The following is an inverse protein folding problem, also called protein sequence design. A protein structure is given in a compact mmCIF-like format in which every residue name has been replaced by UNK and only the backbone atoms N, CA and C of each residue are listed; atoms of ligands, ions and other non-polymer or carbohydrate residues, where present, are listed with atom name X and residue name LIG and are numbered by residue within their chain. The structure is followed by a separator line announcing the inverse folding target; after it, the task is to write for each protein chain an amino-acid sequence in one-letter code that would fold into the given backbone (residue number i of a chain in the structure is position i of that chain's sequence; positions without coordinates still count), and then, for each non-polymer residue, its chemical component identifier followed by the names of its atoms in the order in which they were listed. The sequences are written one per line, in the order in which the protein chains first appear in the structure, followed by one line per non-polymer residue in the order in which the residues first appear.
data_IF_766197897513
#
_entry.id   IF_766197897513
#
_cell.length_a   1.000
_cell.length_b   1.000
_cell.length_c   1.000
_cell.angle_alpha   90.00
_cell.angle_beta   90.00
_cell.angle_gamma   90.00
#
_symmetry.space_group_name_H-M   'P 1'
#
loop_
_entity.id
_entity.type
_entity.pdbx_description
1 polymer ?
#
# COMPACT_ATOMS: atom_id res chain seq x y z
N UNK A 1 -16.79 -12.98 64.38
CA UNK A 1 -16.25 -11.83 63.15
C UNK A 1 -15.34 -12.54 62.43
N UNK A 2 -15.41 -13.47 61.40
CA UNK A 2 -14.85 -13.92 60.69
C UNK A 2 -14.27 -12.88 59.76
N UNK A 3 -13.03 -12.77 59.20
CA UNK A 3 -12.67 -11.68 57.87
C UNK A 3 -11.85 -13.07 56.92
N UNK A 4 -12.33 -13.19 55.76
CA UNK A 4 -11.55 -13.98 54.69
C UNK A 4 -10.56 -13.19 54.19
N UNK A 5 -9.32 -13.59 54.16
CA UNK A 5 -8.43 -13.29 53.57
C UNK A 5 -8.26 -13.49 51.98
N UNK A 6 -8.37 -12.62 51.04
CA UNK A 6 -7.97 -12.61 49.54
C UNK A 6 -6.78 -12.78 49.52
N UNK A 7 -6.33 -14.10 48.37
CA UNK A 7 -4.81 -14.52 48.10
C UNK A 7 -5.20 -13.91 46.69
N UNK A 8 -4.94 -12.89 46.18
CA UNK A 8 -4.64 -12.45 45.11
C UNK A 8 -3.27 -13.84 44.27
N UNK A 9 -4.31 -14.40 43.44
CA UNK A 9 -3.46 -14.83 42.41
C UNK A 9 -2.73 -14.11 41.11
N UNK A 10 -1.37 -14.47 41.17
CA UNK A 10 -0.63 -13.44 40.36
C UNK A 10 -0.21 -14.87 39.52
N UNK A 11 -1.08 -14.82 38.28
CA UNK A 11 -0.59 -15.35 36.84
C UNK A 11 0.67 -14.84 36.28
N UNK A 12 1.88 -15.92 37.00
CA UNK A 12 3.11 -15.97 35.86
C UNK A 12 2.79 -16.42 34.50
N UNK A 13 2.40 -15.80 33.31
CA UNK A 13 2.49 -16.07 32.33
C UNK A 13 3.97 -17.12 31.68
N UNK A 14 4.39 -18.00 32.32
CA UNK A 14 5.73 -19.08 32.08
C UNK A 14 5.60 -19.02 30.67
N UNK A 15 5.81 -18.31 29.13
CA UNK A 15 6.36 -18.71 28.33
C UNK A 15 7.94 -19.64 29.06
N UNK A 16 8.18 -20.66 29.20
CA UNK A 16 9.17 -20.94 29.12
C UNK A 16 9.42 -22.47 27.64
N UNK A 17 10.55 -22.26 27.13
CA UNK A 17 10.97 -23.46 25.91
C UNK A 17 12.14 -23.68 26.35
N UNK A 18 12.22 -24.94 26.96
CA UNK A 18 13.37 -26.17 27.72
C UNK A 18 13.53 -26.65 26.14
N UNK A 19 14.99 -26.49 26.48
CA UNK A 19 15.98 -27.21 25.52
C UNK A 19 16.57 -28.37 26.02
N UNK A 20 15.89 -29.39 26.26
CA UNK A 20 16.34 -30.51 26.70
C UNK A 20 17.38 -31.66 25.38
N UNK A 21 18.76 -31.20 26.23
CA UNK A 21 19.66 -31.99 25.62
C UNK A 21 20.75 -32.32 26.56
N UNK A 22 20.79 -34.00 26.58
CA UNK A 22 21.47 -33.97 27.92
C UNK A 22 22.60 -34.00 28.13
N UNK A 23 22.96 -32.37 28.59
CA UNK A 23 24.40 -31.96 29.03
C UNK A 23 23.91 -30.44 29.55
N UNK A 24 23.92 -30.09 30.48
CA UNK A 24 23.54 -28.58 30.82
C UNK A 24 24.50 -27.75 30.01
N UNK A 25 23.58 -27.12 28.64
CA UNK A 25 24.57 -26.03 27.91
C UNK A 25 24.18 -24.78 28.69
N UNK A 26 24.71 -24.61 28.30
CA UNK A 26 24.43 -22.41 28.53
C UNK A 26 23.24 -21.93 28.78
N UNK A 27 22.57 -21.52 30.01
CA UNK A 27 21.55 -20.84 30.21
C UNK A 27 22.00 -19.35 29.75
N UNK A 28 21.41 -19.24 28.10
CA UNK A 28 21.61 -17.63 27.80
C UNK A 28 19.81 -17.83 27.31
N UNK A 29 19.94 -16.11 27.58
CA UNK A 29 18.18 -16.14 26.87
C UNK A 29 18.25 -14.70 26.39
N UNK A 30 17.55 -14.59 25.09
CA UNK A 30 17.52 -13.56 24.29
C UNK A 30 15.95 -13.28 24.29
N UNK A 31 15.86 -11.68 24.15
CA UNK A 31 14.23 -10.99 23.55
C UNK A 31 14.63 -10.14 22.24
N UNK A 32 13.77 -10.16 21.63
CA UNK A 32 13.83 -9.26 20.74
C UNK A 32 12.15 -8.33 20.34
N UNK A 33 12.76 -7.20 19.75
CA UNK A 33 11.30 -6.64 19.60
C UNK A 33 11.34 -5.83 18.17
N UNK A 34 10.16 -5.86 17.58
CA UNK A 34 10.52 -4.46 16.49
C UNK A 34 9.94 -3.09 16.72
N UNK A 35 10.37 -2.44 16.62
CA UNK A 35 10.52 -0.97 16.42
C UNK A 35 10.28 -0.41 15.11
N UNK A 36 8.97 -0.35 14.75
CA UNK A 36 8.35 0.36 13.38
C UNK A 36 7.94 1.55 13.45
N UNK A 37 7.55 2.28 12.71
CA UNK A 37 7.01 3.78 12.69
C UNK A 37 5.01 3.82 12.76
N UNK A 38 4.60 2.74 13.43
CA UNK A 38 3.29 2.45 13.69
C UNK A 38 3.09 1.13 14.36
N UNK A 39 1.57 1.28 14.73
CA UNK A 39 1.20 0.12 15.60
C UNK A 39 -0.05 -0.55 15.06
N UNK A 40 -0.26 -1.88 14.95
CA UNK A 40 -1.52 -2.52 14.61
C UNK A 40 -1.93 -3.75 15.93
N UNK A 41 -3.09 -3.32 16.51
CA UNK A 41 -4.06 -4.08 17.47
C UNK A 41 -2.73 -4.49 18.83
N UNK A 42 -2.06 -3.20 18.67
CA UNK A 42 -0.85 -3.27 20.13
C UNK A 42 -0.06 -4.09 19.80
N UNK A 43 0.57 -4.41 18.72
CA UNK A 43 1.95 -4.38 18.10
C UNK A 43 2.52 -3.40 17.16
N UNK A 44 3.83 -3.73 17.16
CA UNK A 44 4.21 -2.90 16.55
C UNK A 44 4.52 -3.06 15.05
N UNK A 45 4.18 -1.78 14.02
CA UNK A 45 3.77 -2.06 12.60
C UNK A 45 5.07 -1.25 11.59
N UNK A 46 5.15 -1.72 10.36
CA UNK A 46 5.76 -0.74 9.42
C UNK A 46 4.53 -0.29 8.35
N UNK A 47 4.54 0.68 8.40
CA UNK A 47 3.24 1.22 7.74
C UNK A 47 3.04 1.80 6.63
N UNK A 48 3.07 1.83 5.45
CA UNK A 48 2.98 2.54 4.28
C UNK A 48 1.96 3.77 4.19
N UNK A 49 2.40 4.86 3.79
CA UNK A 49 0.98 5.81 3.76
C UNK A 49 0.31 5.99 5.36
N UNK A 50 -0.38 6.90 5.30
CA UNK A 50 -1.63 6.42 6.45
C UNK A 50 -3.09 6.70 6.19
N UNK A 51 -3.87 6.72 6.90
CA UNK A 51 -5.89 7.03 6.46
C UNK A 51 -5.18 8.50 5.69
N UNK A 52 -6.22 8.43 5.28
CA UNK A 52 -6.35 9.94 4.17
C UNK A 52 -5.12 10.24 3.27
N UNK A 53 -3.60 10.01 3.53
CA UNK A 53 -2.63 10.15 3.06
C UNK A 53 -2.07 8.60 2.52
N UNK A 54 -2.53 7.88 1.54
CA UNK A 54 -2.46 6.54 1.24
C UNK A 54 -1.05 6.87 -0.17
N UNK A 55 -0.62 5.58 0.05
CA UNK A 55 0.01 4.97 -1.44
C UNK A 55 -0.61 5.28 -2.63
N UNK A 56 0.10 6.13 -3.95
CA UNK A 56 -0.23 6.28 -4.67
C UNK A 56 -0.14 5.34 -5.68
N UNK A 57 -0.83 4.36 -6.14
CA UNK A 57 -0.41 2.66 -6.72
C UNK A 57 -0.30 3.38 -8.27
N UNK A 58 -1.06 4.64 -9.19
CA UNK A 58 -1.26 4.95 -10.34
C UNK A 58 -0.05 5.45 -11.19
N UNK A 59 1.06 6.14 -9.98
CA UNK A 59 1.95 6.88 -10.38
C UNK A 59 3.25 6.11 -9.51
N UNK A 60 2.93 5.00 -8.94
CA UNK A 60 3.63 4.01 -8.37
C UNK A 60 4.59 3.36 -9.31
N UNK A 61 6.02 3.84 -9.73
CA UNK A 61 6.87 3.56 -10.63
C UNK A 61 8.46 2.79 -10.32
N UNK A 62 8.42 3.38 -8.77
CA UNK A 62 9.42 3.21 -7.84
C UNK A 62 8.96 2.10 -6.76
N UNK A 63 9.96 1.19 -6.28
CA UNK A 63 9.58 0.74 -5.08
C UNK A 63 9.45 1.77 -4.24
N UNK A 64 8.29 1.92 -2.66
CA UNK A 64 8.79 2.14 -1.63
C UNK A 64 9.49 1.66 -0.83
N UNK A 65 9.85 2.24 0.66
CA UNK A 65 10.76 1.38 1.49
C UNK A 65 10.62 2.36 3.00
N UNK A 66 10.11 1.44 3.27
CA UNK A 66 10.01 1.70 5.06
C UNK A 66 11.02 0.61 5.54
N UNK A 67 11.88 1.57 6.73
CA UNK A 67 13.34 0.97 7.63
C UNK A 67 12.60 0.75 9.14
N UNK A 68 12.86 -0.27 9.62
CA UNK A 68 12.79 -0.58 11.01
C UNK A 68 14.00 -0.72 11.66
N UNK A 69 13.76 -1.34 13.21
CA UNK A 69 14.61 -1.86 13.85
C UNK A 69 14.04 -3.30 14.68
N UNK A 70 15.19 -4.19 14.60
CA UNK A 70 14.71 -5.23 15.70
C UNK A 70 15.53 -4.68 17.03
N UNK A 71 15.21 -5.14 18.04
CA UNK A 71 16.14 -4.46 19.11
C UNK A 71 15.76 -5.66 19.58
N UNK A 72 17.42 -6.08 20.02
CA UNK A 72 17.37 -7.49 20.71
C UNK A 72 18.68 -7.53 21.82
N UNK A 73 18.23 -8.38 23.01
CA UNK A 73 19.07 -8.45 24.43
C UNK A 73 19.44 -9.91 24.82
N UNK A 74 20.63 -10.13 25.29
CA UNK A 74 20.29 -11.66 25.19
C UNK A 74 21.31 -11.81 26.79
N UNK A 75 20.67 -12.20 27.56
CA UNK A 75 21.52 -12.32 28.65
C UNK A 75 22.08 -14.36 28.92
N UNK A 76 23.70 -13.93 29.48
CA UNK A 76 24.01 -14.97 30.00
C UNK A 76 24.07 -15.25 31.21
N UNK A 77 22.84 -15.91 31.98
CA UNK A 77 23.14 -16.56 33.36
C UNK A 77 23.75 -17.38 33.78
N UNK A 78 24.78 -17.87 33.09
CA UNK A 78 25.85 -19.10 33.37
C UNK A 78 27.01 -18.31 34.42
N UNK A 79 27.09 -19.48 34.96
CA UNK A 79 28.82 -18.91 35.63
C UNK A 79 29.97 -19.37 34.47
N UNK A 80 29.93 -19.47 33.25
CA UNK A 80 30.91 -19.40 32.29
C UNK A 80 30.80 -18.39 31.34
N UNK A 81 31.70 -17.70 30.82
CA UNK A 81 31.64 -17.19 29.28
C UNK A 81 31.20 -18.16 28.15
N UNK A 82 30.48 -17.67 27.16
CA UNK A 82 29.97 -17.96 26.09
C UNK A 82 30.00 -17.22 25.15
N UNK A 83 30.02 -18.22 23.99
CA UNK A 83 29.87 -17.84 22.63
C UNK A 83 28.81 -17.94 21.94
N UNK A 84 28.07 -16.94 21.46
CA UNK A 84 27.34 -16.93 20.99
C UNK A 84 26.68 -16.64 19.34
N UNK A 85 25.90 -17.56 19.03
CA UNK A 85 25.44 -16.83 17.57
C UNK A 85 23.88 -17.19 17.01
N UNK A 86 23.25 -15.91 16.66
CA UNK A 86 22.09 -15.64 16.83
C UNK A 86 21.42 -15.62 15.01
N UNK A 87 20.24 -15.67 14.91
CA UNK A 87 19.63 -15.96 13.58
C UNK A 87 17.94 -15.53 14.17
N UNK A 88 18.09 -14.53 13.28
CA UNK A 88 16.65 -13.30 13.27
C UNK A 88 16.17 -14.51 11.62
N UNK A 89 14.87 -15.21 12.28
CA UNK A 89 14.09 -16.02 11.00
C UNK A 89 12.70 -14.70 11.12
N UNK A 90 12.82 -14.85 9.72
CA UNK A 90 10.72 -14.48 9.31
C UNK A 90 10.72 -15.10 8.09
N UNK A 91 9.05 -15.78 8.27
CA UNK A 91 8.45 -16.59 7.10
C UNK A 91 7.68 -15.72 6.26
N UNK A 92 7.00 -16.53 5.83
CA UNK A 92 6.19 -15.97 4.55
C UNK A 92 5.17 -14.38 5.25
N UNK A 93 4.70 -15.15 6.85
CA UNK A 93 3.45 -14.41 7.12
C UNK A 93 2.03 -15.24 7.30
N UNK A 94 1.46 -14.77 8.35
CA UNK A 94 -0.29 -15.65 8.25
C UNK A 94 -0.91 -15.52 6.95
N UNK A 95 -1.22 -16.63 6.22
CA UNK A 95 -1.62 -16.85 4.95
C UNK A 95 -1.56 -16.74 3.36
N UNK A 96 0.48 -16.39 4.04
CA UNK A 96 1.07 -16.74 2.94
C UNK A 96 1.85 -18.35 2.93
N UNK A 97 1.30 -18.97 2.16
CA UNK A 97 1.58 -20.57 2.76
C UNK A 97 3.01 -21.06 2.21
N UNK A 98 4.14 -20.51 2.64
CA UNK A 98 5.55 -21.05 2.33
C UNK A 98 5.93 -20.00 1.30
N UNK A 99 5.14 -19.39 0.47
CA UNK A 99 6.04 -18.25 -0.20
C UNK A 99 6.87 -16.92 0.40
N UNK A 100 8.10 -16.73 0.12
CA UNK A 100 9.16 -15.95 1.02
C UNK A 100 8.87 -14.30 0.06
N UNK A 101 9.01 -14.71 -1.22
CA UNK A 101 9.61 -13.80 -2.24
C UNK A 101 8.42 -14.11 -3.93
N UNK A 102 7.72 -12.82 -4.07
CA UNK A 102 7.09 -11.83 -2.45
C UNK A 102 6.30 -12.07 -1.94
N UNK A 103 6.27 -11.40 -0.69
CA UNK A 103 4.96 -11.78 0.17
C UNK A 103 3.70 -11.13 -0.01
N UNK A 104 2.60 -11.78 0.79
CA UNK A 104 1.35 -11.27 0.21
C UNK A 104 1.51 -10.20 1.42
N UNK A 105 -0.12 -9.23 1.25
CA UNK A 105 -0.46 -7.88 1.94
C UNK A 105 -1.62 -8.38 1.37
N UNK A 106 -2.85 -8.90 2.66
CA UNK A 106 -3.81 -8.99 2.15
C UNK A 106 -4.92 -7.61 1.83
N UNK A 107 -5.52 -7.36 1.36
CA UNK A 107 -7.02 -6.13 1.59
C UNK A 107 -8.00 -6.73 2.56
N UNK A 108 -8.26 -5.70 3.51
CA UNK A 108 -8.98 -5.80 4.85
C UNK A 108 -9.93 -6.37 4.43
N UNK A 109 -10.86 -5.60 3.77
CA UNK A 109 -12.33 -5.99 3.19
C UNK A 109 -12.32 -7.39 2.19
N UNK A 110 -11.19 -7.14 1.44
CA UNK A 110 -11.62 -9.00 0.52
C UNK A 110 -9.96 -9.27 0.40
N UNK A 111 -10.05 -10.71 1.36
CA UNK A 111 -8.60 -10.90 1.37
C UNK A 111 -8.06 -11.66 0.22
N UNK A 112 -9.05 -12.15 -1.41
CA UNK A 112 -8.58 -12.33 -2.45
C UNK A 112 -8.23 -11.36 -2.98
N UNK A 113 -7.61 -10.68 -2.85
CA UNK A 113 -6.79 -8.81 -3.13
C UNK A 113 -6.02 -8.41 -2.31
N UNK A 114 -4.80 -8.97 -2.81
CA UNK A 114 -3.71 -8.88 -2.35
C UNK A 114 -2.54 -7.37 -2.98
N UNK A 115 -1.95 -6.69 -2.17
CA UNK A 115 -0.16 -6.16 -2.28
C UNK A 115 0.93 -7.28 -2.47
N UNK A 116 1.81 -7.21 -3.12
CA UNK A 116 3.14 -7.71 -3.05
C UNK A 116 3.95 -7.02 -2.05
N UNK A 117 4.72 -7.33 -1.20
CA UNK A 117 5.96 -7.30 -0.28
C UNK A 117 6.99 -7.78 -0.04
N UNK A 118 8.01 -7.21 -0.46
CA UNK A 118 9.46 -7.56 -0.11
C UNK A 118 9.82 -7.11 1.15
N UNK A 119 10.18 -8.28 2.35
CA UNK A 119 10.80 -7.93 3.19
C UNK A 119 12.89 -8.01 3.19
N UNK A 120 13.35 -7.15 3.03
CA UNK A 120 14.64 -6.95 3.05
C UNK A 120 15.60 -7.16 4.40
N UNK A 121 16.76 -7.86 4.03
CA UNK A 121 17.93 -8.14 4.77
C UNK A 121 18.57 -6.57 4.75
N UNK A 122 19.91 -6.87 5.46
CA UNK A 122 20.90 -5.38 5.65
C UNK A 122 21.29 -6.02 4.03
N UNK A 123 21.39 -6.87 3.45
CA UNK A 123 22.44 -7.06 2.06
C UNK A 123 21.29 -6.60 0.91
N UNK A 124 20.16 -6.63 1.17
CA UNK A 124 18.92 -6.12 0.16
C UNK A 124 18.46 -7.64 -0.64
N UNK A 125 18.95 -8.77 0.02
CA UNK A 125 18.64 -9.92 -0.43
C UNK A 125 17.07 -9.96 0.76
N UNK A 126 16.13 -11.12 0.15
CA UNK A 126 14.77 -11.26 1.12
C UNK A 126 15.11 -12.16 2.17
N UNK A 127 14.24 -11.51 3.35
CA UNK A 127 14.39 -12.44 4.63
C UNK A 127 13.79 -13.56 4.43
N UNK A 128 14.46 -14.59 5.20
CA UNK A 128 13.65 -15.99 5.44
C UNK A 128 13.70 -16.63 6.44
N UNK A 129 14.08 -17.78 6.40
CA UNK A 129 14.19 -18.64 7.93
C UNK A 129 15.78 -19.60 7.51
N UNK A 130 16.05 -20.03 9.05
CA UNK A 130 17.20 -20.94 8.45
C UNK A 130 16.68 -22.39 8.92
N UNK A 131 16.66 -22.48 7.63
CA UNK A 131 16.31 -23.87 7.54
C UNK A 131 16.94 -24.63 5.90
N UNK A 132 17.80 -25.56 6.13
CA UNK A 132 18.84 -26.06 5.09
C UNK A 132 18.06 -26.56 4.21
N UNK A 133 17.06 -26.20 3.65
CA UNK A 133 16.34 -26.62 2.34
C UNK A 133 15.80 -25.33 2.40
N UNK A 134 15.50 -24.09 2.84
CA UNK A 134 14.97 -23.17 2.23
C UNK A 134 15.58 -21.77 1.68
N UNK A 135 15.34 -21.36 0.26
CA UNK A 135 15.80 -19.91 0.29
C UNK A 135 14.87 -18.99 0.19
N UNK A 136 14.61 -18.01 0.61
CA UNK A 136 15.41 -17.05 0.98
C UNK A 136 15.83 -17.46 2.38
N UNK A 137 17.25 -17.05 3.31
CA UNK A 137 17.70 -17.64 4.46
C UNK A 137 17.22 -16.76 5.46
N UNK A 138 17.80 -16.90 6.86
CA UNK A 138 17.89 -15.78 8.11
C UNK A 138 18.81 -15.20 7.85
N UNK A 139 18.82 -14.40 8.68
CA UNK A 139 20.15 -13.24 9.21
C UNK A 139 21.06 -13.30 10.21
N UNK A 140 21.71 -14.26 10.37
CA UNK A 140 23.11 -14.15 11.41
C UNK A 140 23.97 -13.72 11.48
N UNK A 141 23.81 -13.44 12.89
CA UNK A 141 25.29 -12.88 13.10
C UNK A 141 26.15 -13.34 13.22
N UNK A 142 27.32 -12.55 13.53
CA UNK A 142 28.86 -12.80 13.39
C UNK A 142 28.54 -13.70 15.53
N UNK A 143 29.67 -14.48 15.69
CA UNK A 143 29.66 -14.83 16.87
C UNK A 143 29.88 -13.71 17.68
N UNK A 144 29.41 -13.66 18.76
CA UNK A 144 29.18 -12.78 20.17
C UNK A 144 29.71 -13.45 21.03
N UNK A 145 30.80 -12.94 22.15
CA UNK A 145 31.09 -13.01 23.42
C UNK A 145 30.41 -12.59 24.38
N UNK A 146 30.09 -13.23 25.30
CA UNK A 146 29.71 -12.49 26.52
C UNK A 146 30.09 -13.62 27.82
N UNK A 147 31.12 -12.46 28.99
CA UNK A 147 31.26 -13.36 30.02
C UNK A 147 30.68 -13.70 31.22
N UNK A 148 30.65 -13.12 32.13
CA UNK A 148 30.09 -14.63 33.27
C UNK A 148 28.27 -13.27 33.94
N UNK A 149 27.21 -14.27 33.86
CA UNK A 149 26.07 -12.83 34.09
C UNK A 149 26.13 -11.40 32.93
N UNK A 150 26.72 -11.87 32.34
CA UNK A 150 26.64 -10.35 31.38
C UNK A 150 25.67 -10.48 30.35
N UNK A 151 25.16 -9.02 29.75
CA UNK A 151 24.23 -8.93 28.46
C UNK A 151 24.90 -8.06 27.55
N UNK A 152 24.18 -8.69 26.82
CA UNK A 152 24.75 -7.99 25.19
C UNK A 152 23.62 -7.33 24.76
N UNK A 153 22.91 -5.98 24.37
CA UNK A 153 21.98 -5.32 23.31
C UNK A 153 22.98 -5.11 21.94
N UNK A 154 21.84 -5.03 21.27
CA UNK A 154 22.22 -4.95 20.03
C UNK A 154 20.71 -5.17 18.87
N UNK A 155 21.29 -4.28 17.90
CA UNK A 155 19.91 -3.84 16.23
C UNK A 155 20.24 -4.74 15.52
N UNK A 156 19.04 -4.86 14.94
CA UNK A 156 19.06 -5.62 13.57
C UNK A 156 18.49 -4.74 12.48
N UNK A 157 18.63 -4.12 10.92
CA UNK A 157 17.87 -3.07 10.32
C UNK A 157 17.17 -4.36 9.63
N UNK A 158 15.63 -3.94 9.46
CA UNK A 158 14.69 -4.77 8.47
C UNK A 158 14.12 -3.87 8.14
N UNK A 159 14.00 -3.73 6.50
CA UNK A 159 13.02 -3.57 5.07
C UNK A 159 12.09 -3.88 4.74
N UNK A 160 10.82 -3.30 4.74
CA UNK A 160 10.05 -2.98 3.80
C UNK A 160 10.17 -2.80 2.79
N UNK A 161 9.20 -2.94 1.87
CA UNK A 161 9.39 -2.47 0.21
C UNK A 161 7.95 -2.86 -0.59
N UNK A 162 7.32 -2.06 -0.79
CA UNK A 162 5.78 -2.22 -1.43
C UNK A 162 6.54 -2.42 -2.71
N UNK A 163 6.59 -3.84 -3.76
CA UNK A 163 6.56 -3.91 -4.99
C UNK A 163 6.11 -2.80 -5.73
N UNK A 164 6.79 -2.41 -6.80
CA UNK A 164 5.89 -1.55 -7.45
C UNK A 164 5.14 -1.63 -9.39
N UNK A 165 4.65 -1.16 -9.94
CA UNK A 165 3.91 -1.82 -10.75
C UNK A 165 2.77 -2.41 -10.53
N UNK A 166 1.91 -2.77 -9.34
CA UNK A 166 1.08 -3.53 -9.12
C UNK A 166 -0.19 -3.25 -9.23
N UNK A 167 -0.28 -2.21 -9.75
CA UNK A 167 -2.01 -1.33 -10.07
C UNK A 167 -2.35 -1.99 -11.97
N UNK A 168 -0.72 -2.03 -12.25
CA UNK A 168 -1.37 -2.73 -14.15
C UNK A 168 -1.24 -4.21 -13.99
N UNK A 169 -0.92 -5.18 -13.57
CA UNK A 169 -1.09 -5.95 -13.61
C UNK A 169 -2.22 -6.66 -12.87
N UNK A 170 -2.96 -6.68 -11.99
CA UNK A 170 -4.00 -6.47 -10.95
C UNK A 170 -4.81 -5.63 -10.27
N UNK A 171 -5.93 -4.97 -10.74
CA UNK A 171 -6.58 -3.43 -10.22
C UNK A 171 -6.72 -3.61 -8.87
N UNK A 172 -5.61 -3.01 -8.30
CA UNK A 172 -5.76 -2.59 -6.85
C UNK A 172 -6.86 -2.03 -6.18
N UNK A 173 -7.62 -2.77 -5.66
CA UNK A 173 -8.34 -1.59 -4.65
C UNK A 173 -7.61 -0.64 -3.45
N UNK A 174 -8.20 0.84 -3.44
CA UNK A 174 -8.24 1.60 -2.65
C UNK A 174 -8.37 1.43 -1.04
N UNK A 175 -7.70 1.63 -0.18
CA UNK A 175 -7.80 1.20 1.19
C UNK A 175 -7.05 0.35 2.10
N UNK A 176 -6.94 -0.37 3.11
CA UNK A 176 -6.08 -0.69 3.70
C UNK A 176 -5.88 -2.45 3.78
N UNK A 177 -4.45 -2.75 3.42
CA UNK A 177 -3.93 -4.01 3.60
C UNK A 177 -2.94 -3.88 4.34
N UNK A 178 -2.86 -5.64 4.69
CA UNK A 178 -2.22 -5.82 5.90
C UNK A 178 -1.50 -7.33 5.85
N UNK A 179 0.01 -7.29 6.06
CA UNK A 179 0.59 -8.54 6.47
C UNK A 179 0.94 -9.04 7.73
N UNK A 180 0.61 -10.08 8.24
CA UNK A 180 0.53 -10.33 9.75
C UNK A 180 1.69 -11.47 9.99
N UNK A 181 2.85 -10.90 10.59
CA UNK A 181 3.98 -11.09 11.15
C UNK A 181 3.75 -12.20 12.69
N UNK A 182 2.29 -12.03 12.98
CA UNK A 182 2.34 -12.59 14.18
C UNK A 182 2.39 -14.12 14.81
N UNK A 183 2.24 -14.81 15.81
CA UNK A 183 1.55 -16.18 15.66
C UNK A 183 2.69 -17.37 15.46
N UNK A 184 3.77 -17.64 14.96
CA UNK A 184 4.98 -17.86 14.52
C UNK A 184 5.53 -17.94 13.61
N UNK A 185 5.06 -16.95 12.80
CA UNK A 185 5.77 -15.68 11.71
C UNK A 185 7.52 -15.41 12.14
N UNK A 186 7.84 -15.16 13.23
CA UNK A 186 8.93 -14.91 13.23
C UNK A 186 9.60 -15.17 14.61
N UNK A 187 11.07 -15.96 14.70
CA UNK A 187 11.84 -16.11 15.53
C UNK A 187 12.82 -15.54 15.29
N UNK A 188 13.98 -15.42 17.04
CA UNK A 188 14.99 -15.01 17.26
C UNK A 188 15.42 -16.41 17.77
N UNK A 189 16.14 -17.16 16.75
CA UNK A 189 16.88 -18.55 17.86
C UNK A 189 18.43 -18.43 18.17
N UNK A 190 19.00 -19.48 18.77
CA UNK A 190 20.49 -19.17 19.15
C UNK A 190 21.20 -20.44 19.86
N UNK A 191 22.61 -20.71 19.20
CA UNK A 191 22.87 -21.39 19.94
C UNK A 191 24.52 -20.56 20.82
N UNK A 192 24.18 -21.23 22.25
CA UNK A 192 25.36 -20.65 22.69
C UNK A 192 26.26 -21.99 23.37
N UNK A 193 27.84 -22.16 23.02
CA UNK A 193 28.93 -22.69 23.52
C UNK A 193 29.91 -21.97 24.33
N UNK A 194 30.40 -22.66 25.53
CA UNK A 194 31.35 -22.52 26.62
C UNK A 194 32.68 -22.23 26.08
N UNK A 195 33.11 -20.62 26.23
CA UNK A 195 33.83 -20.58 25.53
C UNK A 195 35.24 -21.35 25.69
N UNK A 196 35.68 -21.91 26.45
CA UNK A 196 36.70 -22.76 26.90
C UNK A 196 37.16 -24.09 25.80
N UNK A 197 35.15 -24.37 24.90
CA UNK A 197 35.41 -25.71 24.41
C UNK A 197 35.78 -25.01 22.83
N UNK A 198 36.83 -23.92 22.44
CA UNK A 198 37.85 -24.20 21.27
C UNK A 198 36.87 -23.75 20.00
N UNK A 199 35.98 -24.18 19.83
CA UNK A 199 35.02 -23.82 18.67
C UNK A 199 33.73 -22.81 18.64
N UNK A 200 33.82 -22.08 17.45
CA UNK A 200 32.48 -20.87 17.60
C UNK A 200 31.25 -21.76 17.06
N UNK A 201 30.28 -21.31 17.47
CA UNK A 201 28.91 -22.10 17.25
C UNK A 201 28.84 -22.28 15.50
N UNK A 202 28.27 -22.97 15.03
CA UNK A 202 28.39 -23.44 13.63
C UNK A 202 27.14 -22.97 12.98
N UNK A 203 26.17 -22.86 13.77
CA UNK A 203 24.56 -22.36 13.41
C UNK A 203 23.44 -22.20 15.07
N UNK A 204 22.81 -21.45 14.82
CA UNK A 204 22.03 -21.01 15.58
C UNK A 204 20.79 -22.04 16.58
N UNK A 205 21.31 -23.19 16.65
CA UNK A 205 19.97 -23.95 17.09
C UNK A 205 18.77 -24.19 16.36
N UNK A 206 17.63 -24.57 16.79
CA UNK A 206 16.31 -24.72 15.69
C UNK A 206 15.71 -23.44 15.83
N UNK A 207 15.84 -22.76 14.62
CA UNK A 207 14.38 -22.63 13.79
C UNK A 207 13.12 -21.59 14.35
N UNK A 208 12.47 -21.68 13.41
CA UNK A 208 11.08 -20.94 13.67
C UNK A 208 9.91 -21.09 15.21
N UNK A 209 10.34 -22.53 15.64
CA UNK A 209 9.28 -23.77 16.34
C UNK A 209 10.24 -23.39 17.81
N UNK A 210 11.42 -22.94 17.91
CA UNK A 210 11.58 -23.11 19.40
C UNK A 210 12.32 -21.41 20.01
N UNK A 211 12.35 -20.73 19.07
CA UNK A 211 13.02 -19.25 19.21
C UNK A 211 11.86 -18.56 20.00
N UNK A 212 12.79 -17.25 20.16
CA UNK A 212 11.81 -16.08 21.19
C UNK A 212 11.21 -15.35 19.75
N UNK A 213 10.25 -14.95 20.20
CA UNK A 213 8.94 -14.12 19.32
C UNK A 213 9.52 -13.21 19.18
N UNK A 214 9.37 -12.17 17.68
CA UNK A 214 9.24 -10.98 17.95
C UNK A 214 8.11 -10.39 16.85
N UNK A 215 7.17 -10.54 17.41
CA UNK A 215 5.64 -10.06 16.78
C UNK A 215 5.92 -8.79 15.73
N UNK A 216 5.38 -8.71 14.58
CA UNK A 216 4.89 -7.12 13.70
C UNK A 216 3.90 -7.19 12.86
N UNK A 217 3.55 -6.30 12.37
CA UNK A 217 2.24 -6.27 11.14
C UNK A 217 3.07 -5.38 10.09
N UNK A 218 2.77 -5.33 9.04
CA UNK A 218 3.04 -4.72 8.02
C UNK A 218 1.74 -4.42 7.08
N UNK A 219 1.36 -2.72 6.77
CA UNK A 219 0.48 -2.42 6.86
C UNK A 219 0.23 -1.48 5.51
N UNK A 220 -0.36 -1.37 4.56
CA UNK A 220 -0.03 -0.21 3.55
C UNK A 220 -1.15 0.52 3.71
N UNK A 221 -1.70 1.97 3.15
CA UNK A 221 -2.90 2.12 2.77
C UNK A 221 -2.87 2.91 1.13
N UNK A 222 -4.09 2.28 0.54
CA UNK A 222 -3.79 2.38 -0.67
C UNK A 222 -4.65 3.72 -0.64
N UNK A 223 -4.07 4.77 -1.60
CA UNK A 223 -4.92 6.12 -1.75
C UNK A 223 -6.18 6.29 -3.27
N UNK A 224 -7.44 6.84 -2.51
CA UNK A 224 -8.31 6.94 -3.73
C UNK A 224 -7.52 7.96 -4.44
N UNK A 225 -7.16 7.76 -5.97
CA UNK A 225 -6.74 8.67 -6.59
C UNK A 225 -7.39 8.82 -8.25
N UNK A 226 -7.45 9.95 -8.59
CA UNK A 226 -7.63 10.20 -10.40
C UNK A 226 -7.24 10.92 -11.17
N UNK A 227 -6.08 9.82 -12.24
CA UNK A 227 -5.53 11.06 -13.05
C UNK A 227 -5.95 11.11 -14.40
N UNK A 228 -6.06 12.61 -14.63
CA UNK A 228 -6.83 12.84 -16.10
C UNK A 228 -5.68 13.06 -16.70
N UNK A 229 -6.07 12.00 -18.18
CA UNK A 229 -5.09 11.63 -19.27
C UNK A 229 -5.43 11.99 -20.25
N UNK A 230 -6.52 12.81 -20.94
CA UNK A 230 -6.41 13.14 -22.18
C UNK A 230 -7.87 13.68 -22.21
N UNK A 231 -8.33 14.59 -23.31
CA UNK A 231 -9.20 15.33 -23.84
C UNK A 231 -9.44 15.62 -25.34
N UNK A 232 -9.83 14.98 -26.35
CA UNK A 232 -10.40 15.26 -27.42
C UNK A 232 -11.21 16.83 -27.52
N UNK A 233 -9.86 17.46 -28.53
CA UNK A 233 -10.83 18.53 -29.26
C UNK A 233 -12.24 18.37 -29.65
N UNK A 234 -13.06 19.09 -29.85
CA UNK A 234 -14.51 18.35 -30.62
C UNK A 234 -14.49 19.97 -31.64
N UNK A 235 -14.16 19.85 -32.87
CA UNK A 235 -14.11 20.00 -33.98
C UNK A 235 -15.32 20.26 -34.72
N UNK A 236 -16.78 21.33 -34.92
CA UNK A 236 -17.82 21.15 -35.92
C UNK A 236 -17.28 21.13 -37.20
N UNK A 237 -16.03 21.65 -37.20
CA UNK A 237 -15.29 21.74 -38.70
C UNK A 237 -16.52 23.28 -39.69
N UNK A 238 -16.08 22.84 -40.54
CA UNK A 238 -16.70 24.28 -41.41
C UNK A 238 -18.50 23.83 -41.81
N UNK A 239 -19.59 24.87 -41.49
CA UNK A 239 -20.58 25.00 -42.21
C UNK A 239 -20.65 26.07 -42.82
N UNK A 240 -21.89 26.27 -43.74
CA UNK A 240 -22.63 27.69 -44.64
C UNK A 240 -23.68 27.37 -43.11
N UNK A 241 -23.74 29.07 -42.96
CA UNK A 241 -25.00 29.71 -42.22
C UNK A 241 -26.30 29.15 -42.81
N UNK A 242 -27.05 29.08 -41.61
CA UNK A 242 -28.25 28.14 -41.56
C UNK A 242 -28.57 26.84 -41.61
N UNK A 243 -27.04 26.35 -41.46
CA UNK A 243 -27.03 24.46 -41.07
C UNK A 243 -27.23 24.02 -39.79
N UNK A 244 -28.41 22.96 -39.55
CA UNK A 244 -28.89 22.54 -38.37
C UNK A 244 -28.48 21.58 -37.83
N UNK A 245 -28.92 21.50 -36.40
CA UNK A 245 -28.81 19.80 -35.76
C UNK A 245 -26.80 19.49 -35.74
N UNK A 246 -25.96 20.53 -36.06
CA UNK A 246 -24.51 19.39 -36.15
C UNK A 246 -24.02 18.66 -34.68
N UNK A 247 -23.60 18.07 -34.66
CA UNK A 247 -23.35 16.62 -33.96
C UNK A 247 -22.06 16.11 -34.14
N UNK A 248 -21.42 16.63 -32.75
CA UNK A 248 -19.96 15.95 -33.08
C UNK A 248 -19.62 15.12 -31.47
N UNK A 249 -18.28 14.57 -31.33
CA UNK A 249 -17.96 14.13 -30.00
C UNK A 249 -16.70 13.88 -29.88
N UNK A 250 -16.01 14.17 -28.84
CA UNK A 250 -14.93 13.94 -28.66
C UNK A 250 -14.88 12.57 -27.09
N UNK A 251 -13.54 12.53 -27.17
CA UNK A 251 -13.31 11.49 -25.94
C UNK A 251 -12.44 12.08 -24.80
N UNK A 252 -13.23 12.16 -23.25
CA UNK A 252 -12.11 12.39 -22.25
C UNK A 252 -11.58 10.74 -21.82
N UNK A 253 -10.39 10.97 -21.29
CA UNK A 253 -9.84 9.74 -20.80
C UNK A 253 -9.73 10.06 -19.55
N UNK A 254 -9.84 9.40 -18.57
CA UNK A 254 -9.56 9.64 -17.12
C UNK A 254 -9.09 7.86 -16.39
N UNK A 255 -7.65 8.01 -15.61
CA UNK A 255 -7.23 7.07 -15.03
C UNK A 255 -7.80 6.85 -13.65
N UNK A 256 -8.63 5.73 -12.89
CA UNK A 256 -8.80 5.83 -11.53
C UNK A 256 -8.64 4.53 -10.79
N UNK A 257 -7.70 5.12 -9.39
CA UNK A 257 -7.48 3.65 -8.30
C UNK A 257 -8.48 2.76 -8.43
N UNK A 258 -8.46 1.46 -8.81
CA UNK A 258 -9.42 0.50 -8.68
C UNK A 258 -10.61 0.30 -7.24
N UNK A 259 -11.85 0.64 -7.96
CA UNK A 259 -12.79 0.67 -6.34
C UNK A 259 -13.29 1.99 -5.79
N UNK A 260 -12.36 3.33 -6.72
CA UNK A 260 -12.41 4.59 -6.02
C UNK A 260 -13.92 4.93 -6.86
N UNK A 261 -14.72 5.53 -6.25
CA UNK A 261 -15.66 6.08 -6.72
C UNK A 261 -15.14 7.46 -7.11
N UNK A 262 -15.88 8.25 -9.00
CA UNK A 262 -15.53 9.63 -8.69
C UNK A 262 -16.59 10.10 -9.90
N UNK A 263 -16.60 11.30 -9.96
CA UNK A 263 -17.62 12.16 -10.60
C UNK A 263 -16.75 13.09 -11.69
N UNK A 264 -17.54 13.16 -12.66
CA UNK A 264 -16.74 14.24 -13.99
C UNK A 264 -18.04 15.29 -14.01
N UNK A 265 -17.15 16.16 -13.51
CA UNK A 265 -18.09 17.44 -14.46
C UNK A 265 -17.79 18.08 -15.25
N UNK A 266 -18.47 19.09 -16.46
CA UNK A 266 -18.30 19.75 -17.80
C UNK A 266 -18.51 20.94 -17.09
N UNK A 267 -17.77 22.22 -17.23
CA UNK A 267 -18.22 23.49 -17.45
C UNK A 267 -17.75 24.74 -18.12
N UNK A 268 -18.57 25.03 -19.30
CA UNK A 268 -18.21 25.86 -20.33
C UNK A 268 -18.09 27.12 -19.43
N UNK A 269 -17.05 28.31 -20.72
CA UNK A 269 -16.68 29.23 -20.27
C UNK A 269 -17.53 30.34 -19.87
N UNK A 270 -18.44 29.92 -20.31
CA UNK A 270 -19.68 31.37 -19.55
C UNK A 270 -19.97 30.97 -17.96
N UNK A 271 -19.43 30.01 -17.60
CA UNK A 271 -19.77 29.18 -15.94
C UNK A 271 -20.83 28.58 -16.04
N UNK A 272 -21.50 28.31 -17.33
CA UNK A 272 -22.95 27.49 -17.16
C UNK A 272 -22.95 26.22 -16.53
N UNK A 273 -23.90 25.49 -15.51
CA UNK A 273 -23.33 24.33 -14.74
C UNK A 273 -24.18 23.25 -15.43
N UNK A 274 -25.35 24.07 -16.38
CA UNK A 274 -26.23 22.63 -17.11
C UNK A 274 -25.50 22.15 -18.11
N UNK A 275 -24.38 22.28 -18.65
CA UNK A 275 -23.52 22.19 -19.86
C UNK A 275 -24.14 22.60 -21.49
N UNK A 276 -24.66 23.82 -21.35
CA UNK A 276 -24.84 25.01 -22.07
C UNK A 276 -23.66 25.93 -22.13
N UNK A 277 -23.28 26.01 -23.21
CA UNK A 277 -21.82 26.43 -23.65
C UNK A 277 -22.08 27.64 -24.90
N UNK A 278 -21.63 28.27 -24.83
CA UNK A 278 -21.38 29.70 -25.74
C UNK A 278 -19.87 29.62 -26.53
N UNK A 279 -19.96 29.40 -27.70
CA UNK A 279 -18.62 29.49 -28.56
C UNK A 279 -18.81 31.44 -28.99
N UNK A 280 -17.50 31.71 -28.78
CA UNK A 280 -17.58 33.28 -29.04
C UNK A 280 -16.47 33.16 -30.17
N UNK A 281 -16.88 34.37 -31.09
CA UNK A 281 -15.81 34.58 -32.73
C UNK A 281 -14.25 34.98 -32.13
N UNK A 282 -13.47 34.42 -32.95
CA UNK A 282 -11.89 35.21 -32.26
C UNK A 282 -11.55 35.79 -32.86
N UNK A 283 -12.77 36.87 -34.20
CA UNK A 283 -12.75 37.95 -34.19
C UNK A 283 -13.46 39.11 -33.28
N UNK A 284 -13.07 39.82 -32.62
CA UNK A 284 -13.29 40.62 -31.37
C UNK A 284 -14.47 41.94 -32.03
N UNK A 285 -14.15 41.87 -33.42
CA UNK A 285 -15.07 42.95 -33.89
C UNK A 285 -16.74 41.90 -33.92
N UNK A 286 -16.65 40.79 -33.58
CA UNK A 286 -17.91 39.93 -34.07
C UNK A 286 -18.11 39.68 -32.58
N UNK A 287 -19.36 40.09 -32.35
CA UNK A 287 -19.86 39.83 -30.83
C UNK A 287 -20.69 38.53 -30.58
N UNK A 288 -21.27 37.86 -31.59
CA UNK A 288 -22.10 36.91 -31.89
C UNK A 288 -21.58 35.55 -30.95
N UNK A 289 -22.73 34.85 -30.04
CA UNK A 289 -22.40 33.85 -29.51
C UNK A 289 -22.80 32.60 -30.30
N UNK A 290 -22.20 31.52 -30.75
CA UNK A 290 -22.84 30.27 -30.98
C UNK A 290 -23.14 29.37 -29.74
N UNK A 291 -24.35 29.09 -29.38
CA UNK A 291 -24.67 28.09 -28.21
C UNK A 291 -24.73 26.87 -28.70
N UNK A 292 -23.90 25.62 -27.45
CA UNK A 292 -24.19 24.34 -27.72
C UNK A 292 -24.22 23.93 -26.62
N UNK A 293 -25.18 22.98 -26.40
CA UNK A 293 -25.51 21.64 -26.09
C UNK A 293 -24.01 20.60 -25.74
N UNK A 294 -23.57 20.06 -24.72
CA UNK A 294 -22.56 19.24 -23.79
C UNK A 294 -23.44 18.22 -23.42
N UNK A 295 -23.49 16.65 -24.03
CA UNK A 295 -24.28 15.34 -23.68
C UNK A 295 -23.43 14.45 -23.45
N UNK A 296 -23.84 13.23 -22.46
CA UNK A 296 -23.32 12.08 -22.45
C UNK A 296 -23.73 11.07 -23.51
N UNK A 297 -22.56 11.04 -24.68
CA UNK A 297 -22.59 10.58 -25.87
C UNK A 297 -23.42 10.64 -26.75
N UNK A 298 -24.41 9.16 -27.25
CA UNK A 298 -25.48 9.12 -27.97
C UNK A 298 -26.99 9.47 -26.91
N UNK A 299 -26.71 9.75 -25.69
CA UNK A 299 -27.78 9.92 -25.05
C UNK A 299 -28.46 11.56 -25.42
N UNK A 300 -29.47 11.91 -24.81
CA UNK A 300 -30.26 13.02 -25.04
C UNK A 300 -29.77 13.61 -23.51
N UNK A 301 -29.04 12.77 -22.31
CA UNK A 301 -29.00 13.91 -20.84
C UNK A 301 -27.97 14.96 -21.29
N UNK A 302 -28.15 16.23 -20.77
CA UNK A 302 -27.24 16.99 -20.35
C UNK A 302 -25.92 16.26 -19.64
N UNK A 303 -24.71 16.89 -20.13
CA UNK A 303 -23.56 16.74 -19.20
C UNK A 303 -23.06 18.08 -19.04
N UNK A 304 -23.30 18.51 -17.70
CA UNK A 304 -22.74 19.95 -17.16
C UNK A 304 -21.80 19.54 -15.14
N UNK A 305 -22.05 20.48 -14.63
CA UNK A 305 -21.42 19.95 -13.77
C UNK A 305 -22.42 20.19 -12.28
N UNK A 306 -23.84 20.13 -12.58
CA UNK A 306 -24.82 20.33 -11.06
C UNK A 306 -24.86 18.79 -10.84
N UNK A 307 -25.29 18.92 -9.35
CA UNK A 307 -25.40 17.99 -8.02
C UNK A 307 -26.30 16.52 -8.57
N UNK A 308 -27.15 17.38 -9.20
CA UNK A 308 -28.65 16.63 -9.60
C UNK A 308 -29.29 17.59 -11.02
N UNK A 309 -30.48 16.70 -11.66
CA UNK A 309 -31.27 16.94 -12.56
C UNK A 309 -30.65 17.26 -14.12
N UNK A 310 -31.36 17.75 -14.88
CA UNK A 310 -30.51 17.83 -15.75
C UNK A 310 -29.44 18.89 -16.27
N UNK A 311 -28.37 18.43 -16.85
CA UNK A 311 -26.86 18.48 -16.63
C UNK A 311 -26.08 18.03 -15.53
N UNK A 312 -26.60 17.41 -15.10
CA UNK A 312 -25.82 16.75 -13.56
C UNK A 312 -23.98 15.86 -13.99
N UNK A 313 -23.18 15.87 -13.01
CA UNK A 313 -22.25 15.11 -13.16
C UNK A 313 -22.48 13.71 -13.42
N UNK A 314 -21.65 13.23 -14.62
CA UNK A 314 -21.80 11.88 -14.34
C UNK A 314 -20.69 11.05 -14.01
N UNK A 315 -21.41 9.95 -12.78
CA UNK A 315 -20.79 8.81 -11.77
C UNK A 315 -20.03 7.73 -12.16
N UNK A 316 -18.79 7.26 -11.84
CA UNK A 316 -18.14 6.40 -12.35
C UNK A 316 -17.41 5.22 -11.20
N UNK A 317 -16.83 4.77 -11.32
CA UNK A 317 -16.04 3.66 -10.53
C UNK A 317 -14.64 3.39 -11.29
N UNK A 318 -13.72 3.82 -11.17
CA UNK A 318 -12.22 3.47 -11.38
C UNK A 318 -11.92 1.92 -11.23
N UNK A 319 -11.39 1.57 -12.25
CA UNK A 319 -10.89 -0.28 -12.46
C UNK A 319 -9.65 -0.01 -12.26
N UNK A 320 -8.80 0.56 -12.45
CA UNK A 320 -7.45 0.91 -12.54
C UNK A 320 -6.79 0.95 -13.49
N UNK A 321 -7.96 1.29 -14.65
CA UNK A 321 -7.08 1.08 -15.95
C UNK A 321 -8.05 2.48 -16.71
N UNK A 322 -7.32 2.80 -17.84
CA UNK A 322 -7.72 4.19 -18.98
C UNK A 322 -9.22 3.64 -18.88
N UNK A 323 -10.03 4.62 -18.58
CA UNK A 323 -11.34 4.79 -19.05
C UNK A 323 -11.81 6.08 -19.62
N UNK A 324 -12.43 5.60 -20.91
CA UNK A 324 -12.52 6.88 -22.15
C UNK A 324 -14.62 6.96 -22.37
N UNK A 325 -14.75 8.16 -21.73
CA UNK A 325 -16.02 8.91 -21.73
C UNK A 325 -16.44 10.06 -22.79
N UNK A 326 -17.23 9.46 -23.48
CA UNK A 326 -17.63 9.71 -24.98
C UNK A 326 -18.55 11.36 -24.23
N UNK A 327 -18.06 12.47 -24.88
CA UNK A 327 -18.60 13.74 -24.82
C UNK A 327 -19.31 14.13 -26.23
N UNK A 328 -20.74 14.25 -26.13
CA UNK A 328 -21.35 14.78 -27.42
C UNK A 328 -21.63 16.21 -27.23
N UNK A 329 -20.92 17.13 -28.47
CA UNK A 329 -21.69 18.48 -28.18
C UNK A 329 -22.57 18.20 -29.62
N UNK A 330 -23.17 19.54 -29.48
CA UNK A 330 -24.84 19.68 -30.23
C UNK A 330 -25.05 21.40 -30.53
N UNK A 331 -24.71 21.37 -31.71
CA UNK A 331 -25.04 22.81 -32.18
C UNK A 331 -26.41 23.24 -32.85
N UNK A 332 -27.38 23.41 -32.96
CA UNK A 332 -28.73 23.78 -32.83
C UNK A 332 -28.46 24.20 -34.86
N UNK A 333 -28.41 25.63 -34.60
CA UNK A 333 -27.98 26.16 -35.87
C UNK A 333 -27.04 27.18 -35.72
N UNK A 334 -26.58 27.75 -37.28
CA UNK A 334 -25.22 28.22 -37.56
C UNK A 334 -25.96 29.65 -37.81
N UNK A 335 -26.83 30.18 -37.94
CA UNK A 335 -27.18 31.47 -38.67
C UNK A 335 -26.68 32.30 -37.94
N UNK A 336 -25.26 32.90 -38.15
CA UNK A 336 -24.59 33.97 -37.36
C UNK A 336 -23.61 34.60 -38.13
N UNK A 337 -22.88 35.43 -37.79
CA UNK A 337 -22.02 36.00 -38.72
C UNK A 337 -20.94 35.17 -39.08
N UNK A 338 -20.30 34.86 -40.18
CA UNK A 338 -19.45 34.41 -41.02
C UNK A 338 -17.94 34.09 -39.91
N UNK A 339 -17.18 33.35 -39.51
CA UNK A 339 -15.93 33.55 -38.69
C UNK A 339 -16.00 32.21 -38.12
N UNK A 340 -14.65 31.93 -37.46
CA UNK A 340 -14.21 31.07 -36.95
C UNK A 340 -14.80 31.60 -35.06
N UNK A 341 -15.23 30.17 -34.05
CA UNK A 341 -15.97 30.14 -32.98
C UNK A 341 -15.31 29.49 -32.31
N UNK A 342 -14.75 29.76 -30.92
CA UNK A 342 -14.09 28.79 -29.83
C UNK A 342 -14.77 29.01 -28.53
N UNK A 343 -14.78 28.03 -28.05
CA UNK A 343 -15.40 27.97 -25.82
C UNK A 343 -13.70 26.67 -25.23
N UNK A 344 -14.29 27.07 -24.28
CA UNK A 344 -13.10 26.29 -23.38
C UNK A 344 -13.91 25.58 -22.40
N UNK A 345 -14.21 24.53 -22.48
CA UNK A 345 -14.41 23.07 -21.29
C UNK A 345 -13.57 22.90 -20.50
N UNK A 346 -14.19 23.38 -18.88
CA UNK A 346 -13.85 23.24 -17.78
C UNK A 346 -13.97 21.46 -17.33
N UNK A 347 -12.85 20.62 -17.46
CA UNK A 347 -13.19 19.18 -16.59
C UNK A 347 -13.09 19.26 -15.24
N UNK A 348 -14.30 18.65 -14.67
CA UNK A 348 -14.12 18.89 -13.05
C UNK A 348 -14.04 17.82 -12.60
N UNK A 349 -13.20 16.69 -12.20
CA UNK A 349 -13.13 15.29 -11.55
C UNK A 349 -12.98 14.89 -10.07
N UNK A 350 -14.09 14.69 -9.58
CA UNK A 350 -14.17 14.59 -8.20
C UNK A 350 -14.14 13.29 -7.68
N UNK A 351 -13.28 12.87 -6.64
CA UNK A 351 -13.33 11.18 -5.70
C UNK A 351 -12.75 11.43 -4.75
#
# INVERSE_FOLDING_TARGET
MTLPAVFGLLSLSAGQAWAISGEAGPFVQCTATVQGNGTHKGQPALVFGSQGNGVNLLSNNQPEDIQATIHYRCVNNDDYSVKLRLCFNIDGGRGSTGAYTPRKMTYTENPSRSLQLSLLKPDNTDWGTDSTAKTPSSVVTHVIRLGLKESYEGTMPIRARLVSGQNNAFPTPSGSYLADFTGGSTALSWKAERYARGSDPSDCGNNLNTGQRFPFYVQAYVAPVCEFISADDIDFGTHTAGSTNLKRSGNLTVRCTNGTPYTVGLVPSNGNKRGEGEMKSTNRANTDKVPYLLKKGNSSDFWGNQSSGAGSVQKFTGDGSSQTHTIAAEVKNTDYTPGEYQDKVTVDIQY
#
